data_IF_220283825230
#
_entry.id   IF_220283825230
#
_cell.length_a   1.000
_cell.length_b   1.000
_cell.length_c   1.000
_cell.angle_alpha   90.00
_cell.angle_beta   90.00
_cell.angle_gamma   90.00
#
_symmetry.space_group_name_H-M   'P 1'
#
loop_
_entity.id
_entity.type
_entity.pdbx_description
1 polymer ?
#
# COMPACT_ATOMS: atom_id res chain seq x y z
N UNK A 1 -10.71 7.05 0.43
CA UNK A 1 -8.87 7.20 1.40
C UNK A 1 -9.36 8.36 2.58
N UNK A 2 -10.28 9.69 1.77
CA UNK A 2 -9.93 11.13 2.98
C UNK A 2 -10.91 10.26 4.04
N UNK A 3 -12.12 9.68 3.92
CA UNK A 3 -13.18 9.50 4.73
C UNK A 3 -12.11 8.11 5.73
N UNK A 4 -11.59 7.40 5.65
CA UNK A 4 -10.50 6.50 7.04
C UNK A 4 -9.48 7.68 7.20
N UNK A 5 -9.16 8.65 6.95
CA UNK A 5 -7.96 9.72 7.25
C UNK A 5 -8.92 10.17 8.06
N UNK A 6 -10.09 11.25 8.25
CA UNK A 6 -10.71 11.50 9.23
C UNK A 6 -11.13 10.63 10.01
N UNK A 7 -11.58 9.77 9.96
CA UNK A 7 -12.37 8.34 11.32
C UNK A 7 -10.99 8.46 12.25
N UNK A 8 -9.57 8.12 11.45
CA UNK A 8 -8.53 8.07 12.15
C UNK A 8 -8.24 9.27 13.17
N UNK A 9 -8.35 10.23 12.67
CA UNK A 9 -8.28 11.78 13.30
C UNK A 9 -9.32 11.84 14.59
N UNK A 10 -10.49 11.63 13.62
CA UNK A 10 -11.13 11.66 14.69
C UNK A 10 -11.11 10.86 16.38
N UNK A 11 -10.84 9.48 16.22
CA UNK A 11 -10.28 8.60 17.29
C UNK A 11 -9.59 9.05 17.66
N UNK A 12 -8.12 9.47 17.03
CA UNK A 12 -7.17 10.13 17.56
C UNK A 12 -7.09 11.33 18.33
N UNK A 13 -7.91 12.35 18.07
CA UNK A 13 -8.28 13.19 18.56
C UNK A 13 -8.78 13.08 19.90
N UNK A 14 -9.74 12.19 20.08
CA UNK A 14 -10.63 11.64 21.64
C UNK A 14 -9.72 10.92 22.25
N UNK A 15 -8.87 10.28 21.93
CA UNK A 15 -7.96 9.03 22.19
C UNK A 15 -6.49 9.53 22.77
N UNK A 16 -5.78 10.37 22.12
CA UNK A 16 -4.47 10.94 22.27
C UNK A 16 -4.77 11.82 23.88
N UNK A 17 -4.12 11.79 24.78
CA UNK A 17 -3.99 12.78 25.84
C UNK A 17 -3.44 13.43 25.52
N UNK A 18 -4.26 14.88 26.30
CA UNK A 18 -3.37 15.97 26.24
C UNK A 18 -1.95 16.34 27.40
N UNK A 19 -2.45 15.36 28.32
CA UNK A 19 -0.92 15.57 29.27
C UNK A 19 -0.06 13.95 28.35
N UNK A 20 1.63 14.23 29.01
CA UNK A 20 2.37 13.27 29.03
C UNK A 20 2.06 12.31 29.89
N UNK A 21 1.60 11.12 29.61
CA UNK A 21 1.52 10.20 30.34
C UNK A 21 2.24 8.49 30.43
N UNK A 22 2.16 7.72 31.19
CA UNK A 22 3.12 6.58 30.55
C UNK A 22 3.00 5.64 29.37
N UNK A 23 4.01 5.38 29.20
CA UNK A 23 4.30 4.63 27.43
C UNK A 23 3.22 3.37 27.47
N UNK A 24 2.70 2.75 28.47
CA UNK A 24 1.77 1.75 28.47
C UNK A 24 0.69 2.28 28.09
N UNK A 25 0.64 3.40 28.62
CA UNK A 25 -1.43 3.97 28.60
C UNK A 25 -1.05 4.86 27.20
N UNK A 26 -0.03 5.05 26.80
CA UNK A 26 -0.12 5.57 24.88
C UNK A 26 -0.27 4.39 24.13
N UNK A 27 0.66 3.75 24.63
CA UNK A 27 0.44 1.93 23.53
C UNK A 27 -1.12 2.13 23.81
N UNK A 28 -1.26 1.38 25.09
CA UNK A 28 -3.06 1.05 25.21
C UNK A 28 -4.15 2.12 24.77
N UNK A 29 -4.26 3.19 24.71
CA UNK A 29 -4.60 4.48 23.88
C UNK A 29 -4.74 4.47 22.37
N UNK A 30 -3.32 3.92 22.36
CA UNK A 30 -3.28 4.06 20.26
C UNK A 30 -3.55 2.63 19.87
N UNK A 31 -3.69 1.49 20.97
CA UNK A 31 -4.30 -0.25 20.35
C UNK A 31 -5.80 0.13 20.60
N UNK A 32 -6.49 0.98 21.31
CA UNK A 32 -7.77 1.36 21.16
C UNK A 32 -8.37 1.96 19.81
N UNK A 33 -7.45 3.18 19.66
CA UNK A 33 -7.60 3.73 18.31
C UNK A 33 -7.83 2.71 17.08
N UNK A 34 -6.84 2.00 16.72
CA UNK A 34 -7.02 0.80 15.90
C UNK A 34 -7.77 0.02 16.25
N UNK A 35 -8.38 -0.62 16.60
CA UNK A 35 -9.25 -1.66 17.23
C UNK A 35 -10.77 -0.57 16.88
N UNK A 36 -10.58 0.65 17.30
CA UNK A 36 -12.45 1.13 17.23
C UNK A 36 -11.86 1.80 15.22
N UNK A 37 -11.31 1.90 14.59
CA UNK A 37 -11.21 2.12 13.43
C UNK A 37 -11.62 0.92 12.30
N UNK A 38 -10.94 -0.03 12.87
CA UNK A 38 -10.85 -1.58 11.84
C UNK A 38 -12.50 -1.54 12.72
N UNK A 39 -12.80 -1.72 13.52
CA UNK A 39 -14.61 -2.21 13.75
C UNK A 39 -15.44 -0.94 12.81
N UNK A 40 -15.17 -0.07 13.59
CA UNK A 40 -15.71 0.92 12.65
C UNK A 40 -16.29 0.99 10.94
N UNK A 41 -15.32 0.78 10.40
CA UNK A 41 -14.73 0.76 9.42
C UNK A 41 -15.37 -1.00 8.50
N UNK A 42 -14.92 -2.00 9.46
CA UNK A 42 -15.52 -3.31 9.49
C UNK A 42 -16.95 -3.70 9.15
N UNK A 43 -17.58 -2.90 10.37
CA UNK A 43 -19.00 -2.84 10.10
C UNK A 43 -20.03 -2.06 9.39
N UNK A 44 -19.55 -0.54 9.13
CA UNK A 44 -19.90 -0.34 8.24
C UNK A 44 -19.87 -0.47 6.85
N UNK A 45 -18.48 -0.99 6.47
CA UNK A 45 -17.99 -1.82 5.03
C UNK A 45 -19.70 -3.39 4.93
N UNK A 46 -19.37 -3.80 6.12
CA UNK A 46 -20.47 -5.02 5.77
C UNK A 46 -21.97 -4.81 6.25
N UNK A 47 -21.81 -3.61 6.64
CA UNK A 47 -23.52 -3.22 6.34
C UNK A 47 -23.94 -2.88 4.83
N UNK A 48 -22.93 -1.85 4.24
CA UNK A 48 -23.06 -1.73 2.48
C UNK A 48 -23.26 -2.99 1.95
N UNK A 49 -22.07 -4.21 2.56
CA UNK A 49 -22.41 -5.65 1.58
C UNK A 49 -23.75 -6.28 1.47
N UNK A 50 -23.98 -6.16 3.31
CA UNK A 50 -25.56 -6.28 3.36
C UNK A 50 -26.44 -6.10 2.89
N UNK A 51 -26.44 -4.73 2.97
CA UNK A 51 -27.58 -4.27 1.92
C UNK A 51 -27.58 -4.38 0.57
N UNK A 52 -26.66 -4.72 -0.10
CA UNK A 52 -26.23 -5.12 -1.89
C UNK A 52 -26.53 -6.90 -1.73
N UNK A 53 -26.48 -7.19 -0.90
CA UNK A 53 -27.34 -8.56 -0.55
C UNK A 53 -28.78 -8.60 -1.10
N UNK A 54 -29.42 -7.91 -0.06
CA UNK A 54 -30.93 -7.71 -0.20
C UNK A 54 -31.00 -7.02 -1.63
N UNK A 55 -30.51 -6.43 -1.81
CA UNK A 55 -30.94 -5.86 -3.74
C UNK A 55 -30.44 -6.96 -4.50
N UNK A 56 -29.78 -7.38 -4.79
CA UNK A 56 -29.54 -8.91 -5.12
C UNK A 56 -27.92 -8.90 -5.51
N UNK A 57 -28.00 -9.87 -6.91
CA UNK A 57 -26.61 -10.43 -7.12
C UNK A 57 -26.16 -8.80 -7.95
N UNK A 58 -26.77 -7.81 -8.80
CA UNK A 58 -26.22 -6.69 -9.16
C UNK A 58 -25.81 -5.87 -8.37
N UNK A 59 -26.44 -5.93 -7.55
CA UNK A 59 -26.52 -4.83 -6.69
C UNK A 59 -25.12 -5.29 -5.63
N UNK A 60 -25.11 -5.79 -5.37
CA UNK A 60 -24.01 -7.02 -4.47
C UNK A 60 -22.77 -6.40 -5.07
N UNK A 61 -22.64 -7.08 -6.58
CA UNK A 61 -21.15 -7.08 -7.34
C UNK A 61 -20.78 -5.53 -7.80
N UNK A 62 -22.16 -4.86 -7.84
CA UNK A 62 -21.72 -2.90 -7.87
C UNK A 62 -20.75 -2.44 -6.82
N UNK A 63 -21.34 -2.64 -5.15
CA UNK A 63 -21.14 -2.45 -4.32
C UNK A 63 -19.35 -3.06 -4.21
N UNK A 64 -19.82 -4.12 -4.15
CA UNK A 64 -18.23 -4.75 -3.81
C UNK A 64 -17.00 -4.11 -5.03
N UNK A 65 -17.59 -3.93 -6.09
CA UNK A 65 -16.79 -3.65 -6.84
C UNK A 65 -16.31 -2.01 -6.77
N UNK A 66 -16.56 -1.58 -6.52
CA UNK A 66 -16.65 0.03 -5.75
C UNK A 66 -15.90 0.16 -4.50
N UNK A 67 -16.44 -0.57 -3.67
CA UNK A 67 -15.29 -0.81 -2.53
C UNK A 67 -14.02 -1.09 -3.01
N UNK A 68 -14.21 -2.73 -3.47
CA UNK A 68 -12.46 -2.84 -4.11
C UNK A 68 -11.73 -1.59 -4.92
N UNK A 69 -12.50 -1.11 -5.93
CA UNK A 69 -11.71 0.42 -6.71
C UNK A 69 -11.30 1.26 -5.78
N UNK A 70 -11.98 1.15 -4.23
CA UNK A 70 -11.44 2.60 -3.16
C UNK A 70 -10.27 1.94 -2.72
N UNK A 71 -10.13 0.82 -2.95
CA UNK A 71 -9.05 -0.09 -1.53
C UNK A 71 -7.68 -0.34 -2.91
N UNK A 72 -7.22 0.09 -3.70
CA UNK A 72 -6.38 -0.08 -4.63
C UNK A 72 -6.24 1.57 -5.60
N UNK A 73 -5.02 1.14 -5.72
CA UNK A 73 -4.22 2.27 -5.85
C UNK A 73 -3.28 2.19 -7.41
N UNK A 74 -3.31 1.17 -8.23
CA UNK A 74 -2.76 1.13 -9.18
C UNK A 74 -2.07 2.25 -10.25
N UNK A 75 -3.11 2.94 -10.59
CA UNK A 75 -3.23 4.13 -11.54
C UNK A 75 -3.10 5.31 -10.91
N UNK A 76 -2.86 5.97 -9.32
CA UNK A 76 -2.26 7.05 -9.14
C UNK A 76 -0.87 6.77 -9.27
N UNK A 77 -0.39 5.50 -8.45
CA UNK A 77 1.14 4.94 -7.99
C UNK A 77 1.87 5.16 -9.94
N UNK A 78 1.07 4.41 -10.81
CA UNK A 78 1.78 4.49 -12.19
C UNK A 78 1.79 5.91 -12.67
N UNK A 79 1.06 6.88 -12.31
CA UNK A 79 0.86 8.18 -12.82
C UNK A 79 2.27 9.04 -12.34
N UNK A 80 2.26 8.81 -10.61
CA UNK A 80 3.28 9.52 -10.14
C UNK A 80 4.60 8.62 -10.71
N UNK A 81 4.70 7.66 -10.81
CA UNK A 81 6.22 7.09 -11.08
C UNK A 81 6.00 7.22 -12.45
N UNK A 82 4.95 7.49 -13.70
CA UNK A 82 5.86 8.43 -14.68
C UNK A 82 5.76 9.81 -14.58
N UNK A 83 5.45 10.46 -13.83
CA UNK A 83 5.78 11.85 -13.77
C UNK A 83 7.39 12.24 -13.25
N UNK A 84 7.68 11.66 -12.56
CA UNK A 84 9.28 11.11 -12.20
C UNK A 84 10.19 11.09 -12.85
N UNK A 85 9.56 9.75 -13.54
CA UNK A 85 10.25 9.09 -15.07
C UNK A 85 10.66 10.35 -16.08
N UNK A 86 9.55 11.10 -16.47
CA UNK A 86 9.29 12.19 -17.46
C UNK A 86 10.15 12.94 -17.43
N UNK A 87 10.25 13.44 -15.85
CA UNK A 87 10.91 14.52 -15.85
C UNK A 87 12.64 14.50 -15.49
N UNK A 88 13.14 13.19 -15.24
CA UNK A 88 14.54 13.02 -15.35
C UNK A 88 14.65 12.68 -16.46
N UNK A 89 14.10 12.01 -17.19
CA UNK A 89 14.43 11.23 -18.94
C UNK A 89 14.32 12.28 -19.58
N UNK A 90 13.25 13.15 -19.84
CA UNK A 90 13.05 14.29 -20.96
C UNK A 90 13.17 15.61 -20.72
N UNK A 91 12.78 16.01 -19.66
CA UNK A 91 12.75 17.25 -19.12
C UNK A 91 14.41 17.60 -18.03
N UNK A 92 15.03 16.16 -17.66
CA UNK A 92 16.43 16.74 -17.19
C UNK A 92 16.02 17.96 -15.54
N UNK A 93 14.78 17.58 -15.37
CA UNK A 93 14.80 18.79 -14.00
C UNK A 93 14.79 18.05 -12.82
N UNK A 94 15.87 17.88 -12.33
CA UNK A 94 16.07 17.25 -10.83
C UNK A 94 15.46 18.19 -10.01
N UNK A 95 15.48 19.25 -9.88
CA UNK A 95 14.42 20.33 -8.83
C UNK A 95 12.85 19.97 -8.54
N UNK A 96 12.28 19.75 -9.62
CA UNK A 96 10.95 19.57 -10.13
C UNK A 96 10.87 17.87 -10.01
N UNK A 97 11.76 17.11 -10.01
CA UNK A 97 11.87 15.37 -9.82
C UNK A 97 12.24 15.36 -7.97
N UNK A 98 12.58 16.17 -7.60
CA UNK A 98 13.21 15.54 -6.19
C UNK A 98 11.68 16.37 -5.45
N UNK A 99 11.04 17.71 -5.70
CA UNK A 99 9.75 17.64 -5.37
C UNK A 99 8.59 16.86 -5.56
N UNK A 100 8.49 16.36 -6.36
CA UNK A 100 7.20 15.28 -6.82
C UNK A 100 7.99 13.64 -6.16
N UNK A 101 9.29 12.82 -5.82
CA UNK A 101 9.52 11.99 -4.99
C UNK A 101 9.04 12.42 -3.33
N UNK A 102 8.95 13.59 -2.90
CA UNK A 102 9.18 14.34 -2.00
C UNK A 102 7.36 13.94 -1.31
N UNK A 103 6.23 14.10 -2.04
CA UNK A 103 5.20 13.98 -2.35
C UNK A 103 4.96 12.16 -1.71
N UNK A 104 5.41 11.20 -2.04
CA UNK A 104 5.48 9.78 -2.31
C UNK A 104 6.75 9.12 -1.12
N UNK A 105 7.31 10.17 -0.95
CA UNK A 105 8.24 8.95 0.13
C UNK A 105 8.15 9.60 1.66
N UNK A 106 8.58 9.22 2.88
CA UNK A 106 8.45 9.65 3.97
C UNK A 106 10.00 10.21 4.28
N UNK A 107 11.29 10.39 3.45
CA UNK A 107 12.31 11.17 3.93
C UNK A 107 12.47 12.15 2.25
N UNK A 108 13.78 13.01 3.43
CA UNK A 108 14.00 14.14 2.79
C UNK A 108 14.91 13.72 1.48
N UNK A 109 14.30 14.46 0.36
CA UNK A 109 14.29 14.40 -1.13
C UNK A 109 15.67 16.03 -1.54
N UNK A 110 15.82 16.47 -0.81
CA UNK A 110 16.43 18.11 -1.50
C UNK A 110 17.95 17.61 -2.10
N UNK A 111 18.61 16.44 -1.39
CA UNK A 111 19.97 16.78 -1.85
C UNK A 111 20.07 15.30 -2.89
N UNK A 112 19.26 14.98 -3.25
CA UNK A 112 18.75 13.51 -4.05
C UNK A 112 19.83 13.64 -5.80
N UNK A 113 20.72 12.64 -6.05
CA UNK A 113 20.73 12.78 -7.39
C UNK A 113 20.19 11.69 -8.26
N UNK A 114 19.81 12.06 -9.44
CA UNK A 114 19.52 11.24 -10.43
C UNK A 114 18.81 9.84 -9.95
N UNK A 115 20.29 9.19 -9.59
CA UNK A 115 19.91 7.71 -9.71
C UNK A 115 19.65 7.22 -7.91
N UNK A 116 19.56 8.35 -7.12
CA UNK A 116 18.92 8.24 -5.89
C UNK A 116 17.15 8.64 -5.46
N UNK A 117 17.00 9.51 -7.21
CA UNK A 117 15.87 9.87 -6.98
C UNK A 117 14.68 8.85 -7.54
N UNK A 118 15.55 7.81 -8.69
CA UNK A 118 15.14 7.19 -9.60
C UNK A 118 15.02 5.65 -8.51
N UNK A 119 15.60 5.14 -7.49
CA UNK A 119 15.77 4.37 -6.45
C UNK A 119 14.63 4.58 -5.44
N UNK A 120 14.32 5.85 -4.87
CA UNK A 120 13.25 6.21 -4.48
C UNK A 120 12.03 5.96 -4.89
N UNK A 121 11.76 6.08 -6.25
CA UNK A 121 10.96 5.99 -6.90
C UNK A 121 10.58 4.40 -7.28
N UNK A 122 11.64 3.50 -7.57
CA UNK A 122 11.48 1.88 -7.67
C UNK A 122 10.64 1.43 -6.12
N UNK A 123 11.66 1.94 -5.55
CA UNK A 123 11.31 1.89 -3.75
C UNK A 123 9.89 2.03 -3.42
N UNK A 124 9.04 2.87 -3.54
CA UNK A 124 7.93 3.36 -3.12
C UNK A 124 7.03 2.37 -4.60
N UNK A 125 7.33 2.30 -5.55
CA UNK A 125 6.41 1.52 -6.69
C UNK A 125 6.43 0.07 -5.70
N UNK A 126 7.62 -0.52 -5.20
CA UNK A 126 7.65 -2.12 -5.17
C UNK A 126 6.55 -2.22 -3.73
N UNK A 127 7.11 -0.95 -3.13
CA UNK A 127 6.18 -1.10 -1.75
C UNK A 127 4.80 -1.06 -1.70
N UNK A 128 4.35 -0.08 -2.89
CA UNK A 128 3.03 0.67 -2.99
C UNK A 128 2.48 -0.65 -3.85
N UNK A 129 3.09 -1.62 -4.43
CA UNK A 129 2.85 -2.42 -5.58
C UNK A 129 1.99 -3.72 -3.79
N UNK A 130 2.75 -4.44 -3.25
CA UNK A 130 2.38 -4.52 -2.11
C UNK A 130 0.74 -3.95 -1.29
N UNK A 131 1.06 -2.50 -0.64
CA UNK A 131 0.23 -2.39 -0.35
C UNK A 131 -0.64 -1.96 -0.70
N UNK A 132 -0.73 -1.31 -2.19
CA UNK A 132 -2.36 -0.89 -2.24
C UNK A 132 -2.10 -1.30 -3.41
N UNK A 133 -2.11 -2.71 -4.24
CA UNK A 133 -2.82 -3.45 -4.78
C UNK A 133 -2.95 -4.81 -4.65
N UNK A 134 -1.68 -5.64 -4.29
CA UNK A 134 -1.74 -7.34 -4.16
C UNK A 134 -2.69 -7.61 -2.16
N UNK A 135 -2.20 -6.99 -1.53
CA UNK A 135 -2.15 -6.87 -0.19
C UNK A 135 -3.79 -6.06 -0.29
N UNK A 136 -4.53 -5.51 -0.42
CA UNK A 136 -6.02 -4.98 -0.79
C UNK A 136 -6.34 -6.66 -1.76
N UNK A 137 -6.41 -6.83 -2.53
CA UNK A 137 -6.23 -8.39 -3.22
C UNK A 137 -6.79 -9.11 -2.49
N UNK A 138 -5.38 -9.93 -2.13
CA UNK A 138 -5.34 -10.93 -0.93
C UNK A 138 -6.07 -11.13 0.34
N UNK A 139 -7.18 -9.60 1.05
CA UNK A 139 -7.52 -9.53 1.69
C UNK A 139 -8.97 -9.70 1.20
N UNK A 140 -8.89 -9.21 0.32
CA UNK A 140 -10.46 -9.36 -0.58
C UNK A 140 -10.57 -11.03 -1.31
N UNK A 141 -10.07 -11.54 -1.91
CA UNK A 141 -9.40 -12.76 -1.37
C UNK A 141 -10.13 -14.47 -0.33
N UNK A 142 -9.82 -13.43 1.00
CA UNK A 142 -10.09 -14.45 2.15
C UNK A 142 -11.28 -13.80 2.76
N UNK A 143 -11.63 -12.62 2.43
CA UNK A 143 -12.61 -12.15 3.63
C UNK A 143 -13.90 -11.22 2.51
N UNK A 144 -13.72 -10.97 1.17
CA UNK A 144 -14.63 -10.48 0.03
C UNK A 144 -14.04 -9.05 0.34
N UNK A 145 -15.00 -7.72 0.36
CA UNK A 145 -14.92 -6.89 0.16
C UNK A 145 -14.49 -5.93 1.48
N UNK A 146 -15.18 -6.44 2.51
CA UNK A 146 -14.92 -5.97 3.97
C UNK A 146 -13.35 -6.31 4.32
N UNK A 147 -12.70 -7.28 4.06
CA UNK A 147 -11.40 -7.74 4.59
C UNK A 147 -10.67 -6.93 4.07
N UNK A 148 -10.96 -6.45 2.49
CA UNK A 148 -9.98 -5.50 1.94
C UNK A 148 -10.16 -4.25 2.35
N UNK A 149 -11.45 -4.03 2.73
CA UNK A 149 -11.41 -2.57 3.39
C UNK A 149 -11.24 -2.52 4.49
N UNK A 150 -11.01 -3.09 5.55
CA UNK A 150 -10.47 -3.53 6.54
C UNK A 150 -8.71 -3.33 6.76
N UNK A 151 -7.94 -4.69 5.85
CA UNK A 151 -7.21 -4.09 5.64
C UNK A 151 -6.20 -2.52 5.43
N UNK A 152 -7.11 -2.33 4.32
CA UNK A 152 -6.71 -0.42 3.97
C UNK A 152 -6.82 0.24 5.05
N UNK A 153 -7.91 0.13 5.77
CA UNK A 153 -7.72 1.12 6.81
C UNK A 153 -7.07 1.00 7.99
N UNK A 154 -5.86 -0.57 8.01
CA UNK A 154 -4.78 -0.93 8.88
C UNK A 154 -4.02 -0.43 8.40
N UNK A 155 -3.67 -0.27 7.18
CA UNK A 155 -2.30 0.60 6.10
C UNK A 155 -2.72 1.88 6.27
N UNK A 156 -3.87 2.38 6.26
CA UNK A 156 -3.90 3.87 6.10
C UNK A 156 -3.16 4.72 7.75
N UNK A 157 -3.82 3.62 8.89
CA UNK A 157 -3.20 3.84 9.98
C UNK A 157 -2.03 3.88 10.38
N UNK A 158 -1.03 2.85 9.92
CA UNK A 158 0.28 2.68 9.69
C UNK A 158 1.14 4.13 9.16
N UNK A 159 -0.18 4.69 7.59
CA UNK A 159 0.57 5.58 7.29
C UNK A 159 0.78 6.79 7.82
N UNK A 160 -0.76 7.00 8.68
CA UNK A 160 -0.68 8.36 9.14
C UNK A 160 0.05 7.88 10.81
N UNK A 161 -0.16 7.19 11.25
CA UNK A 161 0.24 7.06 12.91
C UNK A 161 1.68 6.44 13.79
N UNK A 162 1.91 5.67 12.41
CA UNK A 162 3.14 4.50 12.13
C UNK A 162 4.52 5.09 12.41
N UNK A 163 4.94 6.79 12.75
CA UNK A 163 5.93 7.44 12.32
C UNK A 163 6.75 7.43 13.87
N UNK A 164 8.07 7.18 13.87
CA UNK A 164 8.64 6.97 14.82
C UNK A 164 9.42 8.40 15.85
N UNK A 165 8.55 8.97 15.82
CA UNK A 165 8.66 10.08 16.54
C UNK A 165 8.14 10.07 18.04
N UNK A 166 8.72 11.38 18.77
CA UNK A 166 7.86 11.77 20.21
C UNK A 166 6.14 12.03 20.17
N UNK A 167 5.59 11.87 19.42
CA UNK A 167 3.84 12.04 19.65
C UNK A 167 3.57 10.36 19.11
N UNK A 168 3.91 9.75 18.37
CA UNK A 168 3.87 8.47 17.63
C UNK A 168 4.20 7.20 18.36
N UNK A 169 5.50 7.58 18.86
CA UNK A 169 6.76 5.98 19.43
C UNK A 169 5.98 5.49 20.01
N UNK A 170 4.99 5.21 20.97
CA UNK A 170 4.38 4.26 21.64
C UNK A 170 2.51 4.75 21.08
N UNK A 171 2.24 5.58 20.44
CA UNK A 171 0.68 5.55 20.22
C UNK A 171 0.63 4.99 18.90
N UNK A 172 1.53 5.15 18.14
CA UNK A 172 1.22 4.20 16.52
C UNK A 172 1.98 3.41 16.54
N UNK A 173 2.12 2.55 17.44
CA UNK A 173 3.07 1.44 18.04
C UNK A 173 2.12 0.13 17.39
N UNK A 174 1.19 0.10 17.50
CA UNK A 174 0.25 -1.17 17.55
C UNK A 174 -0.08 -0.97 15.84
N UNK A 175 -0.60 -0.10 15.44
CA UNK A 175 -0.76 0.42 13.82
C UNK A 175 0.22 -0.18 13.14
N UNK A 176 1.84 0.12 13.28
CA UNK A 176 2.90 -0.36 12.97
C UNK A 176 2.98 -1.26 12.32
N UNK A 177 2.90 -2.37 14.04
CA UNK A 177 3.26 -4.17 13.74
C UNK A 177 1.59 -4.61 13.63
N UNK A 178 0.53 -4.01 13.36
CA UNK A 178 -0.29 -4.73 12.76
C UNK A 178 -0.03 -4.94 11.35
N UNK A 179 0.51 -3.55 10.86
CA UNK A 179 0.44 -3.82 9.24
C UNK A 179 1.65 -4.32 8.62
N UNK A 180 2.95 -4.37 9.55
CA UNK A 180 3.86 -5.75 9.46
C UNK A 180 3.67 -6.99 9.13
N UNK A 181 2.43 -7.38 9.91
CA UNK A 181 1.76 -8.54 10.01
C UNK A 181 1.05 -8.57 9.08
N UNK A 182 0.00 -7.97 9.08
CA UNK A 182 -0.91 -7.83 7.25
C UNK A 182 -0.03 -7.90 5.99
N UNK A 183 0.94 -7.44 6.27
CA UNK A 183 1.41 -7.57 4.64
C UNK A 183 2.73 -8.64 4.63
N UNK A 184 2.53 -9.78 6.27
CA UNK A 184 4.04 -10.33 5.92
C UNK A 184 3.53 -11.72 4.80
N UNK A 185 2.71 -12.20 4.21
CA UNK A 185 2.42 -12.97 3.68
C UNK A 185 2.11 -12.32 2.27
N UNK A 186 1.37 -11.36 2.26
CA UNK A 186 1.15 -10.87 0.95
C UNK A 186 2.43 -10.00 0.12
N UNK A 187 3.59 -9.68 0.76
CA UNK A 187 4.95 -8.98 0.42
C UNK A 187 5.74 -9.69 -0.21
N UNK A 188 5.53 -11.30 0.77
CA UNK A 188 6.07 -12.93 -0.43
C UNK A 188 5.82 -12.83 -1.42
N UNK A 189 4.64 -13.07 -1.77
CA UNK A 189 3.69 -13.17 -2.52
C UNK A 189 4.03 -12.29 -4.12
N UNK A 190 3.79 -10.48 -3.39
CA UNK A 190 4.07 -10.09 -4.36
C UNK A 190 5.83 -9.70 -4.89
N UNK A 191 6.51 -10.68 -4.33
CA UNK A 191 8.23 -11.21 -4.33
C UNK A 191 8.09 -12.23 -5.63
N UNK A 192 7.38 -13.32 -5.35
CA UNK A 192 7.44 -13.92 -6.49
C UNK A 192 6.59 -13.47 -7.67
N UNK A 193 5.49 -13.08 -7.42
CA UNK A 193 4.78 -12.02 -8.78
C UNK A 193 5.75 -11.07 -9.37
N UNK A 194 6.73 -10.61 -8.86
CA UNK A 194 7.45 -9.84 -9.23
C UNK A 194 8.39 -10.45 -10.21
N UNK A 195 8.60 -11.58 -9.81
CA UNK A 195 9.59 -12.25 -10.35
C UNK A 195 8.95 -13.14 -11.66
N UNK A 196 8.11 -13.35 -11.57
CA UNK A 196 7.30 -14.13 -12.73
C UNK A 196 6.77 -13.19 -13.69
N UNK A 197 6.52 -11.87 -13.60
CA UNK A 197 6.40 -10.92 -14.58
C UNK A 197 7.64 -10.41 -14.98
N UNK A 198 8.60 -10.38 -14.02
CA UNK A 198 9.56 -10.29 -14.77
C UNK A 198 10.55 -11.17 -15.66
N UNK A 199 10.00 -12.80 -15.33
CA UNK A 199 10.54 -13.60 -16.45
C UNK A 199 9.26 -13.19 -18.05
N UNK A 200 8.14 -13.39 -17.78
CA UNK A 200 7.10 -13.14 -18.76
C UNK A 200 7.41 -11.84 -19.38
N UNK A 201 8.07 -10.47 -19.29
CA UNK A 201 8.30 -9.52 -19.50
C UNK A 201 10.09 -9.40 -20.32
N UNK A 202 10.37 -10.97 -20.51
CA UNK A 202 12.25 -11.17 -20.95
C UNK A 202 12.59 -10.64 -20.07
N UNK A 203 12.91 -9.75 -18.87
CA UNK A 203 13.41 -8.91 -18.05
C UNK A 203 14.47 -9.70 -17.49
N UNK A 204 15.76 -9.64 -16.94
CA UNK A 204 16.70 -10.44 -16.66
C UNK A 204 16.13 -10.66 -14.34
N UNK A 205 15.68 -11.85 -14.99
CA UNK A 205 14.50 -12.17 -13.26
C UNK A 205 15.80 -12.72 -12.68
N UNK A 206 16.45 -13.49 -13.16
CA UNK A 206 17.78 -13.81 -12.31
C UNK A 206 18.72 -12.82 -11.73
N UNK A 207 19.14 -11.74 -11.90
CA UNK A 207 19.54 -10.77 -11.51
C UNK A 207 18.29 -10.17 -10.74
N UNK A 208 17.42 -9.68 -10.86
CA UNK A 208 16.05 -8.98 -9.82
C UNK A 208 16.44 -10.16 -8.73
N UNK A 209 16.07 -11.34 -8.99
CA UNK A 209 16.25 -11.92 -7.50
C UNK A 209 17.57 -12.22 -6.90
N UNK A 210 19.15 -11.83 -7.67
CA UNK A 210 20.01 -11.85 -6.72
C UNK A 210 20.17 -10.61 -5.88
N UNK A 211 19.66 -9.64 -6.68
CA UNK A 211 19.68 -8.23 -6.16
C UNK A 211 18.57 -7.91 -5.09
N UNK A 212 17.32 -8.49 -4.51
CA UNK A 212 17.08 -8.88 -3.58
C UNK A 212 17.26 -9.89 -2.13
N UNK A 213 18.40 -10.41 -2.77
CA UNK A 213 19.04 -11.31 -2.00
C UNK A 213 19.85 -10.46 -1.45
N UNK A 214 20.96 -9.91 -1.82
CA UNK A 214 22.18 -8.93 -1.61
C UNK A 214 22.18 -8.00 -1.07
N UNK A 215 21.02 -7.09 -0.97
CA UNK A 215 20.94 -5.22 -1.30
C UNK A 215 21.77 -4.28 -1.59
N UNK A 216 21.87 -5.12 -2.91
CA UNK A 216 23.33 -4.39 -4.40
C UNK A 216 22.69 -2.66 -4.06
N UNK A 217 24.06 -2.01 -4.04
CA UNK A 217 24.00 -0.92 -4.83
C UNK A 217 24.44 -0.61 -5.73
N UNK A 218 23.40 -0.53 -7.07
CA UNK A 218 23.79 -0.53 -8.33
C UNK A 218 23.09 1.08 -8.71
N UNK A 219 24.07 1.48 -9.84
CA UNK A 219 23.40 3.14 -9.79
C UNK A 219 22.02 2.49 -10.81
N UNK A 220 21.14 3.17 -10.56
CA UNK A 220 19.93 3.10 -11.27
C UNK A 220 19.66 4.23 -12.05
N UNK A 221 18.91 4.34 -13.15
CA UNK A 221 18.45 5.27 -14.52
C UNK A 221 16.45 5.15 -14.52
N UNK A 222 16.38 6.46 -14.81
CA UNK A 222 15.16 6.40 -15.46
C UNK A 222 14.41 5.87 -16.15
N UNK A 223 14.66 4.70 -16.93
CA UNK A 223 14.40 3.67 -17.62
C UNK A 223 13.42 2.28 -16.88
N UNK A 224 14.73 2.12 -15.53
CA UNK A 224 14.13 1.30 -14.58
C UNK A 224 12.89 1.70 -13.62
N UNK A 225 12.45 2.63 -13.47
CA UNK A 225 11.41 3.15 -13.35
C UNK A 225 10.36 2.66 -14.21
N UNK A 226 10.08 3.16 -15.41
CA UNK A 226 9.44 2.70 -16.37
C UNK A 226 9.36 0.67 -16.42
N UNK A 227 10.04 0.14 -16.16
CA UNK A 227 10.19 -1.31 -15.78
C UNK A 227 9.70 -1.48 -14.65
N UNK A 228 10.10 -0.94 -13.61
CA UNK A 228 9.60 -1.03 -12.04
C UNK A 228 8.07 -0.68 -12.58
N UNK A 229 6.82 -0.34 -13.52
CA UNK A 229 6.06 0.24 -13.42
C UNK A 229 5.02 -1.03 -14.11
N UNK A 230 6.01 -1.30 -15.05
CA UNK A 230 5.69 -2.84 -15.75
C UNK A 230 5.19 -4.09 -15.10
N UNK A 231 6.45 -4.02 -14.27
CA UNK A 231 6.20 -5.28 -13.52
C UNK A 231 5.23 -5.56 -12.40
N UNK A 232 5.01 -3.70 -11.50
CA UNK A 232 3.84 -3.80 -11.49
C UNK A 232 2.63 -4.12 -11.98
N UNK A 233 2.54 -4.03 -12.79
CA UNK A 233 1.01 -4.33 -13.95
C UNK A 233 1.22 -5.31 -13.90
N UNK A 234 2.36 -6.54 -14.35
CA UNK A 234 2.24 -7.61 -14.68
C UNK A 234 2.29 -8.77 -13.67
N UNK A 235 2.60 -7.89 -11.89
CA UNK A 235 2.44 -8.75 -10.98
C UNK A 235 0.35 -8.62 -10.42
N UNK A 236 0.12 -7.42 -10.77
CA UNK A 236 -0.92 -7.16 -11.21
C UNK A 236 -1.93 -8.59 -11.73
N UNK A 237 -1.55 -7.83 -12.88
CA UNK A 237 -2.41 -8.95 -13.80
C UNK A 237 -2.04 -10.63 -13.51
N UNK A 238 -1.30 -10.93 -13.36
CA UNK A 238 -1.50 -12.35 -12.98
C UNK A 238 -1.73 -12.51 -11.32
N UNK A 239 -1.63 -11.59 -10.24
CA UNK A 239 -2.50 -12.23 -9.31
C UNK A 239 -4.22 -12.09 -9.26
N UNK A 240 -4.81 -11.17 -10.18
CA UNK A 240 -5.92 -11.55 -10.84
C UNK A 240 -6.59 -12.49 -11.55
N UNK A 241 -5.28 -12.73 -12.50
CA UNK A 241 -5.87 -14.68 -13.07
C UNK A 241 -5.56 -15.45 -11.91
N UNK A 242 -4.40 -15.52 -10.86
CA UNK A 242 -4.43 -16.60 -10.01
C UNK A 242 -5.97 -16.50 -9.40
N UNK A 243 -6.05 -15.27 -8.37
CA UNK A 243 -7.60 -15.15 -7.39
C UNK A 243 -8.79 -15.69 -8.40
N UNK A 244 -8.87 -15.36 -9.86
CA UNK A 244 -9.96 -15.86 -10.55
C UNK A 244 -10.08 -17.37 -10.85
N UNK A 245 -8.96 -18.33 -10.84
CA UNK A 245 -8.68 -19.68 -10.53
C UNK A 245 -8.99 -20.03 -9.68
N UNK A 246 -8.88 -19.53 -8.26
CA UNK A 246 -8.71 -20.00 -7.12
C UNK A 246 -10.03 -20.04 -6.46
N UNK A 247 -11.25 -18.89 -7.46
CA UNK A 247 -12.65 -18.56 -6.88
C UNK A 247 -13.28 -19.54 -8.04
N UNK A 248 -12.68 -20.08 -9.35
CA UNK A 248 -13.18 -21.08 -10.38
C UNK A 248 -13.34 -22.56 -9.00
N UNK A 249 -12.18 -23.03 -8.45
CA UNK A 249 -11.83 -23.90 -7.96
C UNK A 249 -13.09 -24.17 -6.92
N UNK A 250 -12.85 -22.91 -5.90
CA UNK A 250 -13.33 -23.58 -4.47
C UNK A 250 -14.60 -22.51 -4.09
N UNK A 251 -15.00 -21.77 -4.98
CA UNK A 251 -16.45 -21.39 -5.16
C UNK A 251 -17.13 -21.92 -6.34
#
# INVERSE_FOLDING_TARGET
MVLIGNLISFYENHLYPEKKTSDGNMFLRGMLTVLLVLLTVGLLTAFLIYLGHLGGLWLYAAISTVVLYFTMTPRSLARDGLEIYHLLKDDKDLVTARKRLSWIVGRDTENLDESNIARGTIETIAENTTDGIISPLFYFLLFGPVGAMVYRAGNTMDSMLGYKNDRYLFFGRFAARLDDVLNYIPARITFLLFVAAAFLLRLDWRHAVEICLRDAETPLKSDHIMTSIMMMYGATILFIALETVLIYIFW
#
